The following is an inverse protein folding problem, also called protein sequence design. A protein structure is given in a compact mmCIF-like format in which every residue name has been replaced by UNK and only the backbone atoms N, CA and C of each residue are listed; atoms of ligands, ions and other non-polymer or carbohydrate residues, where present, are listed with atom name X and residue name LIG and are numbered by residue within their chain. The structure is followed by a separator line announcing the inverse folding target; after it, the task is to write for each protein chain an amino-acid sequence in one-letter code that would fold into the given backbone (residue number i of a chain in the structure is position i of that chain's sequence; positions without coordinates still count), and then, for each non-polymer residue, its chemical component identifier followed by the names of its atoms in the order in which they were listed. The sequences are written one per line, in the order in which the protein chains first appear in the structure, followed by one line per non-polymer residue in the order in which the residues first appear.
data_IF_725197941367
#
_entry.id   IF_725197941367
#
_cell.length_a   1.000
_cell.length_b   1.000
_cell.length_c   1.000
_cell.angle_alpha   90.00
_cell.angle_beta   90.00
_cell.angle_gamma   90.00
#
_symmetry.space_group_name_H-M   'P 1'
#
loop_
_entity.id
_entity.type
_entity.pdbx_description
1 polymer ?
#
# COMPACT_ATOMS: atom_id res chain seq x y z
N UNK A 1 0.83 -48.43 -10.53
CA UNK A 1 1.17 -46.92 -10.81
C UNK A 1 0.34 -45.78 -10.84
N UNK A 2 0.52 -44.94 -9.93
CA UNK A 2 -0.39 -43.48 -9.39
C UNK A 2 -0.11 -42.32 -10.29
N UNK A 3 -0.43 -42.24 -11.54
CA UNK A 3 -0.63 -41.07 -12.36
C UNK A 3 -1.76 -39.85 -11.79
N UNK A 4 -0.28 -39.02 -11.12
CA UNK A 4 -1.00 -37.44 -10.85
C UNK A 4 -0.98 -36.87 -11.86
N UNK A 5 -2.14 -36.02 -12.59
CA UNK A 5 -2.24 -35.14 -13.43
C UNK A 5 -2.11 -34.14 -12.45
N UNK A 6 -1.20 -33.57 -12.47
CA UNK A 6 -1.07 -31.51 -11.87
C UNK A 6 -1.61 -31.31 -12.86
N UNK A 7 -3.12 -30.92 -11.94
CA UNK A 7 -3.81 -29.65 -12.75
C UNK A 7 -2.76 -28.40 -12.89
N UNK A 8 -2.05 -28.16 -14.08
CA UNK A 8 -1.58 -26.63 -14.05
C UNK A 8 -3.05 -25.58 -13.96
N UNK A 9 -2.92 -25.25 -12.65
CA UNK A 9 -3.86 -24.41 -12.51
C UNK A 9 -4.15 -22.76 -13.82
N UNK A 10 -4.90 -22.29 -14.01
CA UNK A 10 -5.12 -21.16 -15.33
C UNK A 10 -4.01 -20.45 -14.86
N UNK A 11 -3.43 -19.44 -16.10
CA UNK A 11 -2.15 -19.00 -15.95
C UNK A 11 -3.20 -17.38 -15.02
N UNK A 12 -2.40 -16.90 -14.07
CA UNK A 12 -2.41 -15.86 -14.22
C UNK A 12 -3.06 -14.56 -14.92
N UNK A 13 -3.89 -13.70 -14.44
CA UNK A 13 -4.51 -13.05 -15.05
C UNK A 13 -3.16 -11.92 -15.44
N UNK A 14 -3.18 -11.38 -17.15
CA UNK A 14 -2.39 -10.42 -17.02
C UNK A 14 -2.35 -8.96 -16.19
N UNK A 15 -1.19 -8.29 -16.45
CA UNK A 15 -1.03 -7.17 -15.89
C UNK A 15 -2.24 -6.24 -16.57
N UNK A 16 -2.93 -4.97 -16.01
CA UNK A 16 -3.76 -4.20 -16.49
C UNK A 16 -3.17 -3.66 -17.86
N UNK A 17 -4.03 -3.09 -18.68
CA UNK A 17 -3.66 -2.09 -19.40
C UNK A 17 -2.76 -1.16 -19.96
N UNK A 18 -1.57 -1.06 -19.98
CA UNK A 18 -0.54 -0.24 -20.10
C UNK A 18 0.48 -0.01 -19.09
N UNK A 19 0.58 -1.67 -17.95
CA UNK A 19 1.35 -1.99 -17.09
C UNK A 19 1.91 -3.35 -17.47
N UNK A 20 2.93 -3.43 -17.11
CA UNK A 20 4.03 -4.48 -17.66
C UNK A 20 4.51 -5.42 -15.66
N UNK A 21 4.45 -6.71 -16.50
CA UNK A 21 4.98 -7.90 -14.99
C UNK A 21 6.79 -7.85 -15.03
N UNK A 22 7.32 -7.07 -13.92
CA UNK A 22 8.92 -6.76 -13.82
C UNK A 22 9.34 -8.10 -12.79
N UNK A 23 8.91 -9.60 -13.07
CA UNK A 23 9.29 -10.56 -12.39
C UNK A 23 10.92 -9.76 -11.30
N UNK A 24 12.41 -9.63 -12.33
CA UNK A 24 13.23 -9.63 -11.50
C UNK A 24 13.02 -8.01 -10.68
N UNK A 25 12.33 -7.73 -11.25
CA UNK A 25 12.39 -6.63 -10.35
C UNK A 25 11.84 -6.39 -8.82
N UNK A 26 10.52 -7.02 -8.85
CA UNK A 26 9.47 -7.53 -7.87
C UNK A 26 10.03 -8.47 -6.57
N UNK A 27 11.64 -9.43 -7.69
CA UNK A 27 12.56 -10.20 -6.59
C UNK A 27 12.89 -9.33 -5.36
N UNK A 28 13.82 -8.61 -6.29
CA UNK A 28 14.90 -7.18 -5.70
C UNK A 28 13.84 -6.47 -4.70
N UNK A 29 12.71 -5.75 -4.95
CA UNK A 29 11.58 -5.35 -3.41
C UNK A 29 11.38 -5.92 -2.91
N UNK A 30 11.32 -7.17 -3.09
CA UNK A 30 11.13 -8.59 -1.95
C UNK A 30 11.88 -8.57 -1.41
N UNK A 31 12.90 -8.69 -1.37
CA UNK A 31 14.24 -8.78 -1.35
C UNK A 31 14.98 -8.00 0.31
N UNK A 32 14.44 -6.61 -0.62
CA UNK A 32 14.44 -5.72 0.52
C UNK A 32 13.89 -5.62 1.22
N UNK A 33 12.64 -5.80 1.41
CA UNK A 33 11.60 -5.87 2.50
C UNK A 33 11.74 -6.64 3.35
N UNK A 34 12.46 -7.92 2.96
CA UNK A 34 12.77 -8.96 3.87
C UNK A 34 14.09 -8.90 4.76
N UNK A 35 14.98 -8.00 4.21
CA UNK A 35 15.95 -7.76 5.48
C UNK A 35 15.72 -7.04 6.12
N UNK A 36 14.34 -6.39 6.73
CA UNK A 36 13.61 -5.37 7.26
C UNK A 36 12.63 -6.29 8.18
N UNK A 37 12.89 -6.85 9.54
CA UNK A 37 12.25 -7.99 10.81
C UNK A 37 10.82 -7.60 10.50
N UNK A 38 10.17 -5.80 10.48
CA UNK A 38 8.72 -6.02 10.66
C UNK A 38 8.26 -6.02 9.27
N UNK A 39 8.77 -5.80 8.25
CA UNK A 39 7.96 -6.44 6.84
C UNK A 39 8.47 -7.80 6.19
N UNK A 40 9.28 -8.16 6.71
CA UNK A 40 9.05 -9.57 6.82
C UNK A 40 8.51 -10.65 7.30
N UNK A 41 8.29 -10.17 8.44
CA UNK A 41 6.60 -10.47 9.50
C UNK A 41 5.65 -9.93 8.20
N UNK A 42 5.00 -9.86 7.77
CA UNK A 42 4.24 -9.02 6.80
C UNK A 42 4.36 -9.76 5.16
N UNK A 43 5.61 -10.13 4.92
CA UNK A 43 5.83 -11.14 3.89
C UNK A 43 5.73 -12.47 4.39
N UNK A 44 5.79 -13.37 5.69
CA UNK A 44 5.28 -14.53 5.54
C UNK A 44 3.99 -14.51 6.05
N UNK A 45 3.17 -13.56 5.98
CA UNK A 45 1.56 -13.49 6.00
C UNK A 45 0.96 -13.10 4.72
N UNK A 46 1.42 -12.78 3.60
CA UNK A 46 0.59 -12.86 2.61
C UNK A 46 0.55 -14.18 2.21
N UNK A 47 -0.76 -14.11 1.13
CA UNK A 47 -0.85 -15.57 0.64
C UNK A 47 0.01 -15.91 -0.43
N UNK A 48 1.01 -17.37 -0.60
CA UNK A 48 1.61 -17.85 -1.71
C UNK A 48 1.01 -17.05 -3.36
N UNK A 49 1.88 -17.05 -3.67
CA UNK A 49 2.12 -15.93 -4.94
C UNK A 49 1.01 -14.69 -4.62
N UNK A 50 0.76 -13.41 -4.16
CA UNK A 50 0.14 -12.27 -3.77
C UNK A 50 1.33 -11.19 -2.47
N UNK A 51 1.14 -10.49 -3.09
CA UNK A 51 0.27 -9.74 -4.36
C UNK A 51 1.11 -9.89 -5.82
N UNK A 52 0.08 -9.91 -6.71
CA UNK A 52 0.95 -9.52 -7.99
C UNK A 52 1.37 -8.09 -7.81
N UNK A 53 2.48 -7.88 -8.45
CA UNK A 53 2.49 -6.70 -8.80
C UNK A 53 3.10 -6.40 -10.17
N UNK A 54 2.24 -4.77 -11.12
CA UNK A 54 2.33 -4.60 -12.02
C UNK A 54 3.39 -3.14 -12.22
N UNK A 55 3.87 -2.82 -12.96
CA UNK A 55 4.66 -1.66 -13.28
C UNK A 55 4.00 -0.87 -14.26
N UNK A 56 3.83 0.38 -13.95
CA UNK A 56 3.17 1.45 -15.46
C UNK A 56 4.01 2.78 -14.78
N UNK A 57 3.71 3.89 -15.33
CA UNK A 57 3.60 5.52 -15.00
C UNK A 57 2.49 5.89 -14.52
N UNK A 58 2.21 5.44 -13.35
CA UNK A 58 0.87 5.34 -12.55
C UNK A 58 0.98 6.64 -11.84
N UNK A 59 -0.11 7.66 -11.81
CA UNK A 59 0.05 9.17 -10.70
C UNK A 59 -0.25 8.06 -9.01
N UNK A 60 -0.52 7.64 -8.77
CA UNK A 60 -0.35 6.99 -7.93
C UNK A 60 -0.36 5.21 -7.86
N UNK A 61 0.51 4.81 -6.95
CA UNK A 61 0.93 3.22 -6.92
C UNK A 61 -0.20 2.76 -5.75
N UNK A 62 -1.07 1.51 -6.12
CA UNK A 62 -2.17 1.12 -5.60
C UNK A 62 -2.39 -0.09 -5.33
N UNK A 63 -3.40 -0.85 -4.73
CA UNK A 63 -3.66 -2.18 -4.45
C UNK A 63 -5.61 -1.66 -5.09
N UNK A 64 -5.36 -3.10 -6.27
CA UNK A 64 -6.69 -3.33 -6.67
C UNK A 64 -7.40 -4.18 -6.14
N UNK A 65 -8.78 -3.72 -6.33
CA UNK A 65 -10.13 -4.91 -5.85
C UNK A 65 -9.66 -5.98 -6.47
N UNK A 66 -9.05 -6.82 -7.41
CA UNK A 66 -8.23 -8.15 -7.65
C UNK A 66 -7.20 -8.20 -6.86
N UNK A 67 -6.53 -7.79 -6.04
CA UNK A 67 -5.32 -7.45 -5.10
C UNK A 67 -4.11 -7.73 -6.23
N UNK A 68 -4.41 -6.65 -6.96
CA UNK A 68 -3.09 -6.21 -7.79
C UNK A 68 -2.24 -5.52 -7.45
N UNK A 69 -0.96 -5.36 -6.80
CA UNK A 69 0.07 -3.62 -6.63
C UNK A 69 0.02 -3.40 -7.85
N UNK A 70 -0.29 -2.09 -7.83
CA UNK A 70 0.62 -1.09 -8.82
C UNK A 70 1.35 -0.45 -8.60
N UNK A 71 2.91 -0.41 -9.09
CA UNK A 71 3.84 0.61 -8.95
C UNK A 71 4.28 1.37 -10.01
N UNK A 72 4.65 2.43 -9.77
CA UNK A 72 5.16 3.78 -10.47
C UNK A 72 6.50 3.34 -11.04
N UNK A 73 6.51 3.03 -11.81
CA UNK A 73 8.01 2.49 -12.88
C UNK A 73 8.92 3.69 -12.53
N UNK A 74 8.55 4.76 -12.07
CA UNK A 74 9.80 5.88 -11.99
C UNK A 74 10.24 5.73 -10.80
N UNK A 75 9.51 5.29 -9.59
CA UNK A 75 10.23 5.29 -8.30
C UNK A 75 11.14 4.65 -8.08
N UNK A 76 12.50 4.77 -7.34
CA UNK A 76 13.54 4.02 -7.11
C UNK A 76 13.29 3.14 -6.34
N UNK A 77 14.12 1.63 -6.55
CA UNK A 77 14.18 0.68 -5.96
C UNK A 77 13.47 0.55 -4.14
N UNK A 78 14.29 1.30 -3.41
CA UNK A 78 14.22 1.42 -2.03
C UNK A 78 12.53 2.22 -1.68
N UNK A 79 12.17 3.04 -2.28
CA UNK A 79 10.74 3.61 -2.08
C UNK A 79 9.82 3.01 -2.89
N UNK A 80 9.97 2.35 -4.02
CA UNK A 80 9.08 1.39 -4.39
C UNK A 80 8.83 0.32 -3.03
N UNK A 81 9.87 -0.44 -2.83
CA UNK A 81 10.16 -1.73 -2.00
C UNK A 81 9.40 -1.04 -0.56
N UNK A 82 9.61 -0.06 -0.02
CA UNK A 82 8.29 0.60 0.82
C UNK A 82 7.43 0.42 0.89
N UNK A 83 6.73 1.22 -0.13
CA UNK A 83 5.35 1.64 -1.08
C UNK A 83 4.82 0.53 -1.19
N UNK A 84 5.74 -1.10 -1.50
CA UNK A 84 5.16 -2.12 -1.44
C UNK A 84 5.12 -2.75 -0.63
N UNK A 85 5.53 -2.13 0.68
CA UNK A 85 5.22 -3.01 2.42
C UNK A 85 3.90 -2.27 2.68
N UNK A 86 3.76 -1.17 2.64
CA UNK A 86 2.35 -0.22 2.79
C UNK A 86 1.29 -1.03 1.95
N UNK A 87 1.48 -1.30 0.74
CA UNK A 87 0.16 -2.05 -0.20
C UNK A 87 -0.09 -3.28 0.46
N UNK A 88 1.31 -4.31 0.65
CA UNK A 88 0.99 -5.35 1.46
C UNK A 88 0.49 -5.39 2.44
N UNK A 89 0.35 -4.44 3.44
CA UNK A 89 -0.31 -4.56 4.46
C UNK A 89 -1.70 -4.27 4.53
N UNK A 90 -1.96 -3.61 3.27
CA UNK A 90 -3.45 -3.76 2.80
C UNK A 90 -4.06 -4.81 2.18
N UNK A 91 -3.18 -5.83 1.88
CA UNK A 91 -3.93 -6.86 1.40
C UNK A 91 -3.76 -7.85 2.36
N UNK A 92 -3.33 -7.71 3.39
CA UNK A 92 -3.44 -8.64 4.51
C UNK A 92 -4.45 -8.02 5.38
N UNK A 93 -4.69 -6.66 5.49
CA UNK A 93 -5.87 -6.17 6.57
C UNK A 93 -6.90 -5.87 5.93
N UNK A 94 -7.40 -5.88 4.22
CA UNK A 94 -8.16 -5.89 3.76
C UNK A 94 -7.99 -4.64 2.81
N UNK A 95 -9.24 -3.90 1.86
CA UNK A 95 -8.90 -2.14 1.25
C UNK A 95 -8.90 -1.72 2.52
N UNK A 96 -8.64 -0.76 2.61
CA UNK A 96 -8.90 0.36 3.73
C UNK A 96 -10.57 1.15 3.01
N UNK A 97 -10.88 1.20 1.72
CA UNK A 97 -11.82 1.93 0.75
C UNK A 97 -12.91 1.38 1.38
N UNK A 98 -13.83 2.31 1.77
CA UNK A 98 -15.27 1.44 2.29
C UNK A 98 -15.66 1.39 1.14
N UNK A 99 -17.06 0.62 1.32
CA UNK A 99 -18.29 0.13 0.85
C UNK A 99 -19.21 1.07 0.47
N UNK A 100 -19.72 1.26 -1.04
CA UNK A 100 -20.69 2.61 -1.50
C UNK A 100 -21.75 1.75 -0.89
N UNK A 101 -22.39 2.77 -0.27
CA UNK A 101 -24.01 2.85 0.30
C UNK A 101 -24.01 2.34 1.88
N UNK A 102 -22.23 2.40 2.62
CA UNK A 102 -22.30 2.37 3.89
C UNK A 102 -23.08 3.33 4.63
N UNK A 103 -23.79 2.58 5.62
CA UNK A 103 -24.76 3.14 6.09
C UNK A 103 -24.58 4.88 7.09
N UNK A 104 -23.49 4.82 7.51
CA UNK A 104 -22.53 5.54 8.51
C UNK A 104 -21.35 6.17 7.44
N UNK A 105 -21.63 7.01 7.17
CA UNK A 105 -20.07 7.27 5.72
C UNK A 105 -19.04 8.23 6.68
N UNK A 106 -19.07 8.63 7.56
CA UNK A 106 -18.26 9.66 8.72
C UNK A 106 -17.33 8.29 9.37
N UNK A 107 -18.10 7.35 10.11
CA UNK A 107 -17.29 6.31 10.60
C UNK A 107 -17.23 4.90 9.43
N UNK A 108 -16.70 5.16 8.62
CA UNK A 108 -16.34 4.36 7.71
C UNK A 108 -15.47 5.31 6.75
N UNK A 109 -14.91 6.40 6.37
CA UNK A 109 -14.16 7.00 6.35
C UNK A 109 -13.15 7.08 7.61
N UNK A 110 -13.50 7.35 8.54
CA UNK A 110 -12.50 7.42 9.61
C UNK A 110 -11.87 6.10 10.03
N UNK A 111 -12.42 5.00 9.87
CA UNK A 111 -12.09 3.36 10.25
C UNK A 111 -10.79 3.70 8.73
N UNK A 112 -11.23 4.03 7.50
CA UNK A 112 -10.48 3.98 6.51
C UNK A 112 -9.24 4.53 6.74
N UNK A 113 -9.09 5.85 7.28
CA UNK A 113 -8.00 6.97 7.37
C UNK A 113 -7.01 6.51 8.60
N UNK A 114 -7.45 5.34 9.54
CA UNK A 114 -6.91 4.62 10.19
C UNK A 114 -6.25 3.75 9.92
N UNK A 115 -6.78 3.06 8.91
CA UNK A 115 -6.03 2.52 8.34
C UNK A 115 -4.81 2.84 7.27
N UNK A 116 -5.30 3.95 6.51
CA UNK A 116 -4.22 4.11 5.73
C UNK A 116 -2.67 5.13 6.92
N UNK A 117 -3.32 5.51 8.25
CA UNK A 117 -2.07 5.74 8.78
C UNK A 117 -1.21 4.49 9.38
N UNK A 118 -1.42 3.71 9.47
CA UNK A 118 -1.03 2.58 10.13
C UNK A 118 -0.28 2.23 8.97
N UNK A 119 -0.49 1.92 7.54
CA UNK A 119 0.11 1.98 6.61
C UNK A 119 1.30 2.78 6.28
N UNK A 120 1.14 4.39 6.11
CA UNK A 120 1.94 5.33 6.20
C UNK A 120 3.20 5.52 7.03
N UNK A 121 2.61 5.19 8.20
CA UNK A 121 3.80 5.21 9.61
C UNK A 121 4.82 3.56 9.69
N UNK A 122 3.79 2.46 8.42
CA UNK A 122 5.08 1.43 8.34
C UNK A 122 5.62 2.20 7.01
N UNK A 123 5.49 2.13 5.95
CA UNK A 123 5.89 2.94 4.68
C UNK A 123 7.05 3.89 5.08
N UNK A 124 7.43 5.01 6.11
CA UNK A 124 8.26 5.80 6.26
C UNK A 124 9.33 4.87 7.62
N UNK A 125 8.91 3.73 7.97
CA UNK A 125 9.70 3.10 8.98
C UNK A 125 10.44 2.40 7.98
N UNK A 126 9.83 1.81 6.92
CA UNK A 126 10.45 1.57 5.85
C UNK A 126 11.83 2.09 5.16
N UNK A 127 10.94 3.02 4.19
CA UNK A 127 11.51 4.06 3.85
C UNK A 127 13.16 4.28 4.95
N UNK A 128 13.06 4.43 5.77
CA UNK A 128 14.36 4.92 6.61
C UNK A 128 15.07 3.98 6.79
N UNK A 129 14.46 2.40 6.98
CA UNK A 129 15.52 1.42 7.06
C UNK A 129 16.40 1.18 5.86
N UNK A 130 15.51 1.27 4.71
CA UNK A 130 16.02 0.67 3.41
C UNK A 130 17.11 2.84 2.92
N UNK A 131 17.08 3.92 3.86
CA UNK A 131 18.39 4.14 3.37
C UNK A 131 17.65 5.58 2.25
N UNK A 132 15.99 5.46 2.45
CA UNK A 132 15.54 6.74 1.90
C UNK A 132 15.57 7.82 2.69
N UNK A 133 16.26 9.31 2.13
CA UNK A 133 15.96 10.45 2.51
C UNK A 133 15.59 11.29 1.75
N UNK A 134 14.78 11.38 0.88
CA UNK A 134 13.93 12.18 0.31
C UNK A 134 12.92 12.50 1.44
N UNK A 135 12.08 13.11 1.58
CA UNK A 135 11.01 13.82 2.24
C UNK A 135 9.92 13.76 1.00
N UNK A 136 8.90 12.81 1.16
CA UNK A 136 7.37 12.93 0.32
C UNK A 136 6.43 13.11 1.23
N UNK A 137 6.04 12.71 2.16
CA UNK A 137 4.24 13.28 2.49
C UNK A 137 4.39 14.64 3.49
N UNK A 138 4.01 15.09 3.84
CA UNK A 138 3.46 16.58 4.11
C UNK A 138 3.41 16.18 6.09
N UNK A 139 3.41 14.88 5.93
CA UNK A 139 3.88 14.62 7.59
C UNK A 139 4.50 14.13 8.07
N UNK A 140 5.55 13.85 7.16
CA UNK A 140 7.26 13.13 7.05
C UNK A 140 7.88 13.81 8.70
N UNK A 141 7.86 14.96 8.84
CA UNK A 141 8.51 15.59 10.03
C UNK A 141 7.78 15.28 11.63
N UNK A 142 6.60 15.47 11.30
CA UNK A 142 6.17 16.11 12.31
C UNK A 142 5.94 14.18 12.52
N UNK A 143 5.97 13.52 12.48
CA UNK A 143 5.85 12.01 12.55
C UNK A 143 7.24 11.82 13.30
N UNK A 144 8.39 12.27 12.59
CA UNK A 144 10.15 11.63 13.85
C UNK A 144 10.01 12.57 14.36
N UNK A 145 9.37 13.92 14.73
CA UNK A 145 9.45 14.35 15.76
C UNK A 145 8.97 14.04 17.20
N UNK A 146 7.46 13.42 16.88
CA UNK A 146 6.25 12.55 17.53
C UNK A 146 7.48 11.54 18.49
N UNK A 147 6.66 11.71 19.54
CA UNK A 147 7.35 10.18 20.30
C UNK A 147 6.68 8.92 19.78
N UNK A 148 6.49 7.51 20.35
CA UNK A 148 6.88 6.33 19.07
C UNK A 148 5.36 6.53 18.99
N UNK A 149 4.56 6.61 20.58
CA UNK A 149 3.27 6.43 20.37
C UNK A 149 2.02 7.63 19.48
N UNK A 150 2.70 8.82 19.84
CA UNK A 150 2.28 9.98 18.81
C UNK A 150 2.04 9.73 17.30
N UNK A 151 3.17 9.07 16.98
CA UNK A 151 3.59 8.93 15.60
C UNK A 151 2.02 8.48 14.41
N UNK A 152 1.33 7.47 14.49
CA UNK A 152 0.51 6.92 14.31
C UNK A 152 -0.68 7.92 14.24
N UNK A 153 -1.19 8.29 15.93
CA UNK A 153 -2.04 9.55 15.58
C UNK A 153 -1.74 10.85 15.35
N UNK A 154 -0.54 11.52 14.76
CA UNK A 154 -0.08 12.84 13.59
C UNK A 154 -0.16 12.17 12.63
N UNK A 155 -0.05 11.04 12.27
CA UNK A 155 -0.45 10.79 10.54
C UNK A 155 -1.94 10.89 10.52
N UNK A 156 -3.00 10.88 11.36
CA UNK A 156 -4.40 10.83 11.04
C UNK A 156 -4.74 11.91 11.39
N UNK A 157 -4.10 12.70 12.49
CA UNK A 157 -4.65 14.14 12.39
C UNK A 157 -4.53 14.98 10.88
N UNK A 158 -3.31 14.66 10.87
CA UNK A 158 -3.05 15.09 8.98
C UNK A 158 -3.88 14.87 7.96
N UNK A 159 -4.38 13.39 7.91
CA UNK A 159 -5.21 12.97 6.73
C UNK A 159 -6.38 13.77 7.16
N UNK A 160 -6.94 13.65 8.26
CA UNK A 160 -8.15 14.11 8.99
C UNK A 160 -8.60 15.99 8.27
N UNK A 161 -7.18 16.28 8.22
CA UNK A 161 -7.23 17.74 7.97
C UNK A 161 -6.91 17.88 6.50
N UNK A 162 -6.55 17.15 6.14
CA UNK A 162 -5.84 17.70 4.50
C UNK A 162 -7.21 16.97 3.88
N UNK A 163 -8.37 16.39 3.74
CA UNK A 163 -9.43 15.18 3.33
C UNK A 163 -9.18 15.25 1.08
N UNK A 164 -8.41 16.71 0.85
CA UNK A 164 -7.91 16.80 -0.39
C UNK A 164 -6.93 16.31 -0.70
N UNK A 165 -5.83 15.86 0.28
CA UNK A 165 -4.58 15.48 0.16
C UNK A 165 -3.78 16.49 -0.24
N UNK A 166 -2.38 16.34 -0.60
CA UNK A 166 -1.44 17.39 -0.92
C UNK A 166 -0.19 16.64 -0.91
N UNK A 167 0.85 17.34 -0.66
CA UNK A 167 2.40 17.04 -0.30
C UNK A 167 2.86 15.11 -0.59
N UNK A 168 2.44 15.12 -1.27
CA UNK A 168 3.21 13.75 -1.94
C UNK A 168 1.56 12.64 -1.35
N UNK A 169 0.69 13.13 -0.61
CA UNK A 169 -0.21 12.17 -0.35
C UNK A 169 -1.64 12.72 -1.13
N UNK A 170 -2.57 11.20 -1.85
CA UNK A 170 -3.79 11.20 -2.45
C UNK A 170 -5.15 12.07 -1.48
N UNK A 171 -5.81 12.78 -2.69
CA UNK A 171 -7.25 13.24 -1.89
C UNK A 171 -7.80 11.56 -1.20
N UNK A 172 -7.10 10.82 0.20
CA UNK A 172 -7.89 9.85 0.08
C UNK A 172 -9.14 10.11 1.31
N UNK A 173 -9.28 11.20 2.11
CA UNK A 173 -10.48 11.57 2.56
C UNK A 173 -11.75 12.04 1.74
N UNK A 174 -11.80 13.03 0.83
CA UNK A 174 -12.44 12.80 -0.33
C UNK A 174 -12.80 11.73 -1.36
N UNK A 175 -11.81 11.00 -1.33
CA UNK A 175 -12.09 9.71 -2.39
C UNK A 175 -12.82 8.79 -1.31
N UNK A 176 -12.84 8.52 -0.26
CA UNK A 176 -13.27 7.66 0.82
C UNK A 176 -14.73 7.78 0.77
N UNK A 177 -15.02 9.37 1.09
CA UNK A 177 -16.33 9.84 1.19
C UNK A 177 -16.89 9.16 -0.38
N UNK A 178 -16.79 9.99 -1.10
CA UNK A 178 -17.49 10.27 -2.55
C UNK A 178 -17.68 8.45 -2.94
N UNK A 179 -16.91 7.29 -2.61
CA UNK A 179 -17.03 6.06 -2.77
C UNK A 179 -18.16 5.67 -2.28
N UNK A 180 -18.02 6.00 -0.87
CA UNK A 180 -18.69 5.82 0.28
C UNK A 180 -20.26 5.73 -0.22
N UNK A 181 -20.76 7.33 -0.17
CA UNK A 181 -21.93 7.78 -0.70
C UNK A 181 -22.36 7.47 -2.12
N UNK A 182 -21.24 6.59 -2.89
CA UNK A 182 -22.33 5.93 -4.46
C UNK A 182 -21.98 7.06 -5.54
N UNK A 183 -20.96 7.94 -5.28
CA UNK A 183 -20.67 9.41 -6.01
C UNK A 183 -19.23 9.12 -6.63
#
# INVERSE_FOLDING_TARGET
MLTFTVACGAPPPPCPAGLTADPPRVQRLVAQLAEVPESAAILRRLPRGAPRVCFGRVPVSALTDDGVVLLDTASPDAEAAARLGHLALHAIAGSPAPHPGSPDCDAAVARALTLEARAFALELRLRRALGVTSIRYGFEEAYWQASPEAREPAILAWLTAHPSGGQGVDALGDGYRRRCEGR
#
